data_IF_536269501767
#
_entry.id   IF_536269501767
#
_cell.length_a   1.000
_cell.length_b   1.000
_cell.length_c   1.000
_cell.angle_alpha   90.00
_cell.angle_beta   90.00
_cell.angle_gamma   90.00
#
_symmetry.space_group_name_H-M   'P 1'
#
loop_
_entity.id
_entity.type
_entity.pdbx_description
1 polymer ?
#
# COMPACT_ATOMS: atom_id res chain seq x y z
N UNK A 1 45.35 -4.73 0.28
CA UNK A 1 45.57 -3.21 0.50
C UNK A 1 46.28 -2.52 -0.15
N UNK A 2 47.41 -3.28 -0.73
CA UNK A 2 48.33 -2.62 -1.73
C UNK A 2 47.80 -2.16 -3.05
N UNK A 3 46.77 -2.37 -3.61
CA UNK A 3 46.06 -2.34 -4.76
C UNK A 3 45.12 -0.88 -4.40
N UNK A 4 44.80 -0.15 -3.41
CA UNK A 4 43.79 1.00 -3.06
C UNK A 4 42.49 -0.04 -3.45
N UNK A 5 42.11 -0.82 -3.45
CA UNK A 5 40.68 -1.60 -3.26
C UNK A 5 40.01 -1.80 -2.30
N UNK A 6 40.43 -1.18 -0.88
CA UNK A 6 40.43 -1.57 0.44
C UNK A 6 38.93 -0.58 0.60
N UNK A 7 37.83 -0.56 1.39
CA UNK A 7 36.61 -0.45 1.53
C UNK A 7 36.65 -0.24 3.07
N UNK A 8 36.71 1.01 3.62
CA UNK A 8 36.68 0.75 4.95
C UNK A 8 35.15 0.72 5.38
N UNK A 9 34.70 0.06 6.38
CA UNK A 9 33.07 0.59 6.88
C UNK A 9 33.05 1.65 7.40
N UNK A 10 33.81 2.54 8.05
CA UNK A 10 33.60 4.28 8.44
C UNK A 10 33.38 4.93 7.22
N UNK A 11 34.05 4.57 5.98
CA UNK A 11 33.68 5.59 4.87
C UNK A 11 31.77 5.58 4.67
N UNK A 12 31.90 3.94 4.52
CA UNK A 12 30.24 3.61 4.13
C UNK A 12 29.57 4.53 5.33
N UNK A 13 29.71 3.93 6.83
CA UNK A 13 28.91 4.55 7.65
C UNK A 13 28.52 5.64 7.33
N UNK A 14 29.82 6.71 7.25
CA UNK A 14 29.86 7.95 7.26
C UNK A 14 29.12 8.62 6.08
N UNK A 15 29.23 8.38 5.07
CA UNK A 15 28.85 8.75 3.68
C UNK A 15 26.51 8.13 4.26
N UNK A 16 26.48 6.60 4.02
CA UNK A 16 25.00 6.27 4.53
C UNK A 16 24.57 5.76 4.95
N UNK A 17 24.97 5.89 6.27
CA UNK A 17 24.72 5.29 8.23
C UNK A 17 25.08 3.65 7.98
N UNK A 18 25.13 3.45 9.21
CA UNK A 18 25.23 2.18 9.51
C UNK A 18 23.94 1.17 9.17
N UNK A 19 23.07 1.39 9.44
CA UNK A 19 21.89 0.70 8.55
C UNK A 19 21.82 0.26 7.06
N UNK A 20 22.38 0.87 6.31
CA UNK A 20 22.71 1.09 4.88
C UNK A 20 23.79 -0.34 4.97
N UNK A 21 24.55 -0.07 5.78
CA UNK A 21 25.74 -1.37 5.40
C UNK A 21 25.26 -2.53 5.93
N UNK A 22 25.09 -2.60 7.00
CA UNK A 22 23.72 -3.68 7.70
C UNK A 22 23.12 -4.35 6.74
N UNK A 23 21.95 -3.56 5.81
CA UNK A 23 21.09 -4.16 4.98
C UNK A 23 22.19 -4.41 3.80
N UNK A 24 23.28 -4.18 3.63
CA UNK A 24 24.10 -4.81 2.08
C UNK A 24 24.51 -5.94 2.95
N UNK A 25 25.25 -6.02 3.98
CA UNK A 25 25.83 -7.32 4.43
C UNK A 25 24.70 -8.53 4.55
N UNK A 26 23.36 -8.56 4.93
CA UNK A 26 22.30 -9.15 5.14
C UNK A 26 21.82 -9.47 4.05
N UNK A 27 21.99 -8.86 2.89
CA UNK A 27 21.44 -9.23 1.80
C UNK A 27 21.88 -9.99 0.35
N UNK A 28 23.56 -9.93 1.23
CA UNK A 28 24.40 -10.65 0.13
C UNK A 28 24.08 -12.20 0.74
N UNK A 29 24.57 -12.97 -0.73
CA UNK A 29 25.04 -14.91 0.00
C UNK A 29 26.43 -14.65 0.65
N UNK A 30 26.34 -14.94 2.25
CA UNK A 30 27.79 -14.93 2.84
C UNK A 30 28.22 -15.85 2.55
N UNK A 31 27.32 -17.32 1.84
CA UNK A 31 28.85 -18.43 1.69
C UNK A 31 29.32 -18.80 0.55
N UNK A 32 29.80 -17.38 -0.38
CA UNK A 32 30.49 -17.51 -0.99
C UNK A 32 31.13 -15.70 -0.82
N UNK A 33 32.23 -15.37 -2.06
CA UNK A 33 32.78 -14.18 -1.59
C UNK A 33 32.02 -12.81 -2.34
N UNK A 34 31.51 -12.33 -1.09
CA UNK A 34 31.00 -11.05 -1.08
C UNK A 34 31.84 -9.69 -2.37
N UNK A 35 31.02 -9.14 -2.96
CA UNK A 35 31.19 -8.20 -3.65
C UNK A 35 30.96 -6.77 -3.22
N UNK A 36 32.01 -5.93 -3.12
CA UNK A 36 31.78 -4.65 -2.57
C UNK A 36 31.79 -3.85 -3.97
N UNK A 37 30.74 -2.29 -3.96
CA UNK A 37 31.02 -1.59 -5.33
C UNK A 37 30.32 -0.26 -4.82
N UNK A 38 30.93 0.94 -5.40
CA UNK A 38 29.62 2.33 -5.11
C UNK A 38 28.09 1.86 -5.26
N UNK A 39 27.85 1.03 -6.74
CA UNK A 39 26.51 0.74 -7.07
C UNK A 39 26.17 -0.25 -6.18
N UNK A 40 26.69 -1.34 -5.58
CA UNK A 40 25.96 -1.98 -4.91
C UNK A 40 25.25 -1.44 -3.63
N UNK A 41 26.17 -0.61 -2.98
CA UNK A 41 25.87 0.51 -1.53
C UNK A 41 24.80 1.33 -2.16
N UNK A 42 24.30 1.52 -3.51
CA UNK A 42 23.28 2.99 -3.80
C UNK A 42 22.22 1.90 -4.05
N UNK A 43 22.06 0.85 -4.70
CA UNK A 43 21.20 -0.20 -4.48
C UNK A 43 20.86 -0.68 -3.32
N UNK A 44 21.23 -1.11 -1.90
CA UNK A 44 21.57 -1.30 -0.54
C UNK A 44 20.26 0.21 -0.01
N UNK A 45 21.18 1.50 -0.42
CA UNK A 45 20.23 2.61 0.16
C UNK A 45 19.24 2.68 -0.47
N UNK A 46 18.73 2.37 -1.83
CA UNK A 46 17.32 2.02 -2.14
C UNK A 46 16.38 1.80 -1.46
N UNK A 47 16.67 0.50 -1.18
CA UNK A 47 16.22 -0.48 -0.90
C UNK A 47 15.58 -0.24 0.81
N UNK A 48 16.63 0.52 1.66
CA UNK A 48 16.52 1.05 3.16
C UNK A 48 15.36 2.84 2.50
N UNK A 49 15.49 3.22 1.17
CA UNK A 49 14.77 4.48 1.64
C UNK A 49 13.70 3.86 1.21
N UNK A 50 12.71 3.10 0.50
CA UNK A 50 11.93 2.45 0.66
C UNK A 50 11.26 2.04 1.80
N UNK A 51 11.93 1.17 2.85
CA UNK A 51 11.54 0.78 4.02
C UNK A 51 11.32 1.86 4.85
N UNK A 52 12.19 2.51 4.71
CA UNK A 52 12.19 3.87 5.59
C UNK A 52 11.32 4.66 5.38
N UNK A 53 10.49 5.31 3.70
CA UNK A 53 9.50 5.68 4.00
C UNK A 53 8.40 5.18 3.89
N UNK A 54 8.52 3.87 3.80
CA UNK A 54 7.03 3.13 4.18
C UNK A 54 6.85 3.33 5.83
N UNK A 55 7.83 3.29 6.62
CA UNK A 55 7.45 3.59 7.91
C UNK A 55 6.99 4.79 8.28
N UNK A 56 7.82 5.96 7.87
CA UNK A 56 7.08 6.93 7.88
C UNK A 56 5.74 7.32 7.46
N UNK A 57 5.38 6.73 6.45
CA UNK A 57 3.82 6.87 6.25
C UNK A 57 2.92 6.86 6.71
N UNK A 58 3.05 5.29 7.34
CA UNK A 58 2.39 4.90 8.75
C UNK A 58 2.50 5.34 9.96
N UNK A 59 3.61 6.27 10.38
CA UNK A 59 4.04 7.39 11.41
C UNK A 59 2.46 8.32 11.14
N UNK A 60 3.10 8.78 10.03
CA UNK A 60 2.32 9.77 9.52
C UNK A 60 0.96 9.94 10.07
N UNK A 61 0.50 8.60 9.27
CA UNK A 61 -1.34 8.63 8.91
C UNK A 61 -1.79 7.62 10.59
N UNK A 62 -1.03 7.68 11.16
CA UNK A 62 -1.44 6.89 12.86
C UNK A 62 -1.54 8.21 14.22
N UNK A 63 -0.81 10.25 13.29
CA UNK A 63 -1.40 10.86 14.19
C UNK A 63 -3.21 11.12 14.84
N UNK A 64 -3.10 11.40 15.91
CA UNK A 64 -4.71 11.19 16.91
C UNK A 64 -4.81 9.64 16.95
N UNK A 65 -4.56 8.68 16.56
CA UNK A 65 -5.00 7.23 17.05
C UNK A 65 -4.33 6.72 18.01
N UNK A 66 -5.61 6.03 18.69
CA UNK A 66 -5.30 5.56 19.98
C UNK A 66 -5.21 4.42 20.32
N UNK A 67 -4.62 3.38 20.54
CA UNK A 67 -5.06 2.02 19.93
C UNK A 67 -5.99 1.31 21.54
N UNK A 68 -5.95 2.22 22.04
CA UNK A 68 -6.79 1.96 23.40
C UNK A 68 -8.11 2.33 23.05
N UNK A 69 -8.14 2.92 22.16
CA UNK A 69 -9.70 3.43 22.01
C UNK A 69 -10.14 2.86 20.25
N UNK A 70 -9.51 3.51 19.91
CA UNK A 70 -9.78 3.45 18.13
C UNK A 70 -9.42 2.22 17.46
N UNK A 71 -9.12 1.02 18.16
CA UNK A 71 -9.36 -0.21 17.22
C UNK A 71 -10.29 -0.55 17.07
N UNK A 72 -10.31 -1.07 15.55
CA UNK A 72 -11.57 -1.00 14.47
C UNK A 72 -11.44 -3.35 14.99
N UNK A 73 -12.31 -3.81 15.33
CA UNK A 73 -12.53 -4.99 15.49
C UNK A 73 -12.03 -5.69 14.02
N UNK A 74 -12.13 -7.38 14.04
CA UNK A 74 -11.21 -7.47 12.29
C UNK A 74 -12.51 -7.91 11.70
N UNK A 75 -13.72 -8.14 12.38
CA UNK A 75 -15.13 -8.11 11.45
C UNK A 75 -15.67 -6.69 11.15
N UNK A 76 -15.23 -5.79 11.52
CA UNK A 76 -15.52 -4.83 11.45
C UNK A 76 -14.60 -3.67 10.42
N UNK A 77 -13.60 -4.33 9.75
CA UNK A 77 -12.40 -3.64 9.02
C UNK A 77 -12.78 -3.75 7.48
N UNK A 78 -12.29 -2.69 6.97
CA UNK A 78 -12.96 -3.04 5.60
C UNK A 78 -11.85 -3.84 5.17
N UNK A 79 -12.55 -4.57 4.21
CA UNK A 79 -11.92 -5.99 3.28
C UNK A 79 -10.69 -5.52 2.65
N UNK A 80 -10.79 -4.30 2.86
CA UNK A 80 -9.16 -3.90 2.11
C UNK A 80 -7.82 -3.92 2.90
N UNK A 81 -8.45 -3.42 3.93
CA UNK A 81 -7.76 -3.08 5.22
C UNK A 81 -7.18 -4.77 6.43
N UNK A 82 -8.43 -5.39 5.82
CA UNK A 82 -7.94 -6.67 6.37
C UNK A 82 -6.88 -7.64 5.21
N UNK A 83 -7.16 -7.48 3.71
CA UNK A 83 -6.29 -8.21 3.46
C UNK A 83 -4.72 -7.50 3.62
N UNK A 84 -4.68 -5.79 3.47
CA UNK A 84 -2.87 -6.18 4.16
C UNK A 84 -2.99 -6.27 5.45
N UNK A 85 -3.46 -6.29 6.54
CA UNK A 85 -3.17 -7.46 7.53
C UNK A 85 -2.68 -8.53 7.19
N UNK A 86 -3.62 -9.31 6.58
CA UNK A 86 -3.66 -10.50 6.28
C UNK A 86 -2.24 -10.82 5.23
N UNK A 87 -1.64 -9.87 4.34
CA UNK A 87 -0.42 -9.44 3.92
C UNK A 87 0.75 -9.62 4.95
N UNK A 88 0.65 -8.82 5.56
CA UNK A 88 1.80 -8.72 6.81
C UNK A 88 1.44 -10.09 7.73
N UNK A 89 0.92 -10.66 8.09
CA UNK A 89 1.07 -11.98 8.53
C UNK A 89 1.58 -13.01 7.46
N UNK A 90 1.64 -12.84 6.42
CA UNK A 90 2.28 -13.82 5.08
C UNK A 90 3.68 -13.53 5.49
N UNK A 91 3.78 -12.16 5.50
CA UNK A 91 5.14 -11.89 5.11
C UNK A 91 6.39 -12.39 6.76
N UNK A 92 5.36 -12.02 7.70
CA UNK A 92 6.04 -12.24 8.75
C UNK A 92 6.44 -13.78 9.26
N UNK A 93 5.43 -14.87 8.67
CA UNK A 93 5.48 -16.32 8.72
C UNK A 93 7.23 -16.41 7.67
N UNK A 94 7.11 -15.71 6.38
CA UNK A 94 8.39 -15.89 6.15
C UNK A 94 9.55 -15.65 6.67
N UNK A 95 9.06 -14.11 7.02
CA UNK A 95 10.87 -13.66 7.58
C UNK A 95 10.80 -14.76 8.67
N UNK A 96 9.98 -14.76 9.92
CA UNK A 96 10.80 -15.19 10.92
C UNK A 96 11.23 -17.24 10.36
N UNK A 97 10.59 -17.96 9.53
CA UNK A 97 11.37 -18.96 8.54
C UNK A 97 12.63 -18.28 8.24
N UNK A 98 12.86 -17.35 7.85
CA UNK A 98 14.00 -16.94 7.16
C UNK A 98 15.03 -16.63 8.09
N UNK A 99 14.79 -16.43 9.05
CA UNK A 99 15.22 -15.94 10.54
C UNK A 99 15.98 -16.91 11.04
N UNK A 100 15.51 -17.88 11.41
CA UNK A 100 15.38 -19.43 11.84
C UNK A 100 16.22 -20.84 11.40
N UNK A 101 16.29 -19.95 9.92
CA UNK A 101 17.29 -20.39 8.55
C UNK A 101 18.59 -20.07 8.50
N UNK A 102 18.92 -18.86 9.28
CA UNK A 102 19.69 -17.84 8.76
C UNK A 102 20.22 -17.57 7.72
N UNK A 103 19.02 -17.16 6.74
CA UNK A 103 18.26 -16.83 5.30
C UNK A 103 18.45 -15.24 5.31
N UNK A 104 18.99 -14.40 6.19
CA UNK A 104 18.95 -12.76 5.97
C UNK A 104 18.58 -12.45 4.89
N UNK A 105 19.12 -12.85 3.51
CA UNK A 105 18.68 -12.21 2.37
C UNK A 105 17.95 -12.42 2.09
N UNK A 106 17.08 -13.23 1.90
CA UNK A 106 15.43 -13.92 2.24
C UNK A 106 14.59 -12.83 3.18
N UNK A 107 14.91 -12.69 4.28
CA UNK A 107 14.33 -11.41 5.34
C UNK A 107 14.16 -10.34 4.56
N UNK A 108 15.29 -9.88 4.42
CA UNK A 108 15.62 -8.57 3.52
C UNK A 108 14.86 -8.21 1.67
N UNK A 109 14.91 -9.18 1.28
CA UNK A 109 13.74 -9.82 -0.03
C UNK A 109 12.34 -9.64 0.09
N UNK A 110 12.30 -10.46 1.82
CA UNK A 110 10.60 -10.32 1.82
C UNK A 110 10.08 -9.28 2.06
N UNK A 111 11.08 -8.22 3.27
CA UNK A 111 10.64 -6.88 3.64
C UNK A 111 10.72 -5.87 2.63
N UNK A 112 11.44 -5.99 1.35
CA UNK A 112 11.97 -4.88 0.42
C UNK A 112 10.22 -5.13 -0.42
N UNK A 113 9.70 -6.58 -0.72
CA UNK A 113 8.33 -6.30 -1.57
C UNK A 113 7.40 -6.60 -0.65
N UNK A 114 7.67 -6.72 0.41
CA UNK A 114 6.13 -6.26 1.90
C UNK A 114 5.74 -4.45 1.20
N UNK A 115 7.14 -4.15 1.45
CA UNK A 115 6.74 -2.61 1.84
C UNK A 115 6.64 -1.80 0.23
N UNK A 116 7.15 -2.33 -0.73
CA UNK A 116 7.29 -1.67 -2.09
C UNK A 116 5.98 -2.18 -3.11
N UNK A 117 5.86 -3.70 -3.27
CA UNK A 117 4.85 -4.10 -3.72
C UNK A 117 3.41 -3.95 -2.98
N UNK A 118 3.30 -4.93 -2.11
CA UNK A 118 1.82 -4.76 -1.26
C UNK A 118 1.45 -3.91 -0.58
N UNK A 119 2.48 -2.85 0.02
CA UNK A 119 1.84 -1.64 0.37
C UNK A 119 2.05 -0.56 -0.18
N UNK A 120 3.52 0.00 -0.73
CA UNK A 120 3.98 0.78 -1.61
C UNK A 120 3.31 1.09 -3.05
N UNK A 121 2.76 -0.21 -3.75
CA UNK A 121 1.92 0.89 -5.05
C UNK A 121 1.02 -0.21 -5.31
N UNK A 122 0.16 -0.68 -4.02
CA UNK A 122 -1.12 -1.02 -3.77
C UNK A 122 -1.76 -0.39 -2.91
N UNK A 123 -1.94 -0.85 -1.61
CA UNK A 123 -2.37 -0.37 -0.25
C UNK A 123 -2.24 1.35 0.17
N UNK A 124 -1.60 1.48 0.15
CA UNK A 124 -0.25 2.95 0.63
C UNK A 124 -1.14 3.82 -0.33
N UNK A 125 -1.34 3.34 -1.65
CA UNK A 125 -1.72 4.34 -2.78
C UNK A 125 -3.27 4.76 -2.61
N UNK A 126 -4.15 3.46 -2.41
CA UNK A 126 -5.75 3.49 -2.31
C UNK A 126 -6.05 4.50 -0.74
N UNK A 127 -5.34 4.05 0.21
CA UNK A 127 -5.68 4.55 1.22
C UNK A 127 -6.09 5.78 1.09
N UNK A 128 -5.08 6.42 0.51
CA UNK A 128 -4.67 8.13 1.09
C UNK A 128 -5.93 9.37 0.68
N UNK A 129 -6.94 8.33 -0.02
CA UNK A 129 -8.45 9.07 -0.33
C UNK A 129 -8.83 8.86 0.85
N UNK A 130 -9.20 7.84 1.79
CA UNK A 130 -9.95 7.29 3.34
C UNK A 130 -9.02 7.97 4.03
N UNK A 131 -7.69 8.48 4.49
CA UNK A 131 -6.66 8.75 5.01
C UNK A 131 -7.18 11.03 5.38
N UNK A 132 -7.08 10.81 4.27
CA UNK A 132 -7.02 12.24 3.65
C UNK A 132 -8.62 13.23 3.32
N UNK A 133 -9.40 12.47 3.27
CA UNK A 133 -10.72 12.37 3.36
C UNK A 133 -12.01 12.03 3.76
N UNK A 134 -11.76 11.22 4.84
CA UNK A 134 -12.79 10.18 5.77
C UNK A 134 -12.96 11.37 6.51
N UNK A 135 -14.48 11.08 7.23
CA UNK A 135 -14.07 11.22 8.68
C UNK A 135 -13.37 11.27 9.78
N UNK A 136 -12.88 11.99 10.45
CA UNK A 136 -11.42 12.29 11.13
C UNK A 136 -12.20 11.21 12.16
N UNK A 137 -12.93 10.55 12.94
CA UNK A 137 -13.47 9.68 13.44
C UNK A 137 -14.33 8.31 13.18
N UNK A 138 -14.78 8.55 11.62
CA UNK A 138 -14.99 7.49 10.57
C UNK A 138 -14.72 6.24 11.18
N UNK A 139 -15.53 5.31 11.22
CA UNK A 139 -15.12 3.68 10.76
C UNK A 139 -13.97 3.69 9.73
N UNK A 140 -14.41 4.16 8.02
CA UNK A 140 -13.49 4.18 7.18
C UNK A 140 -12.09 4.77 7.14
N UNK A 141 -11.90 5.62 7.95
CA UNK A 141 -10.44 6.10 8.32
C UNK A 141 -10.18 5.23 9.54
N UNK A 142 -10.58 5.34 10.91
CA UNK A 142 -10.31 4.44 11.93
C UNK A 142 -10.05 2.55 11.28
N UNK A 143 -10.47 2.29 10.33
CA UNK A 143 -10.58 1.20 9.96
C UNK A 143 -9.07 0.42 9.46
N UNK A 144 -8.69 1.67 8.38
CA UNK A 144 -7.18 1.67 7.96
C UNK A 144 -6.21 2.18 8.86
N UNK A 145 -6.59 3.30 9.71
CA UNK A 145 -5.19 3.24 11.15
C UNK A 145 -5.27 2.06 11.87
N UNK A 146 -6.37 0.92 12.41
CA UNK A 146 -5.83 0.28 12.62
C UNK A 146 -5.18 -1.27 11.98
N UNK A 147 -5.29 -1.26 10.63
CA UNK A 147 -4.39 -1.66 9.95
C UNK A 147 -2.68 -1.30 9.78
N UNK A 148 -2.60 0.00 9.71
CA UNK A 148 -1.25 0.55 9.78
C UNK A 148 -0.65 0.45 11.26
N UNK A 149 -1.58 0.31 12.37
CA UNK A 149 -1.12 0.01 13.70
C UNK A 149 -0.51 -1.43 13.54
N UNK A 150 -1.35 -2.19 13.28
CA UNK A 150 -0.73 -3.77 13.05
C UNK A 150 0.03 -4.26 12.68
N UNK A 151 0.43 -3.69 11.37
CA UNK A 151 1.21 -3.80 10.51
C UNK A 151 2.60 -3.06 11.17
N UNK A 152 2.64 -1.55 11.05
CA UNK A 152 4.12 -0.91 11.93
C UNK A 152 4.61 -1.88 13.56
N UNK A 153 3.49 -1.92 14.15
CA UNK A 153 4.10 -2.67 15.08
C UNK A 153 4.55 -4.57 14.69
N UNK A 154 4.27 -5.13 13.69
CA UNK A 154 4.90 -6.18 13.59
C UNK A 154 6.35 -5.56 12.57
N UNK A 155 6.14 -4.99 11.99
CA UNK A 155 7.59 -4.49 10.88
C UNK A 155 8.50 -4.26 11.93
N UNK A 156 8.14 -3.12 12.66
CA UNK A 156 9.17 -2.77 13.32
C UNK A 156 10.21 -3.69 13.87
N UNK A 157 9.61 -4.64 14.33
CA UNK A 157 10.07 -6.21 15.33
C UNK A 157 11.10 -6.79 13.57
N UNK A 158 10.13 -7.09 12.79
CA UNK A 158 11.06 -7.52 11.67
C UNK A 158 12.13 -7.28 11.24
N UNK A 159 12.13 -6.29 11.19
CA UNK A 159 13.57 -5.13 10.52
C UNK A 159 14.61 -4.78 11.89
N UNK A 160 14.24 -4.98 12.74
CA UNK A 160 15.23 -4.75 14.33
C UNK A 160 16.26 -5.23 14.67
N UNK A 161 16.40 -6.46 14.00
CA UNK A 161 17.91 -7.44 14.11
C UNK A 161 18.90 -7.05 12.76
N UNK A 162 18.35 -6.57 11.69
CA UNK A 162 19.17 -5.75 10.31
C UNK A 162 19.41 -4.54 10.98
N UNK A 163 18.16 -3.65 10.71
CA UNK A 163 17.93 -2.27 10.40
C UNK A 163 18.00 -2.03 12.22
N UNK A 164 19.07 -1.69 13.07
CA UNK A 164 19.28 -1.65 14.11
C UNK A 164 18.17 -0.50 14.90
N UNK A 165 19.20 0.44 14.58
CA UNK A 165 18.91 1.77 14.77
C UNK A 165 17.73 2.68 14.32
N UNK A 166 17.50 2.41 12.91
CA UNK A 166 16.13 2.95 12.04
C UNK A 166 15.16 2.26 13.03
N UNK A 167 15.29 0.72 13.45
CA UNK A 167 13.63 0.10 14.13
C UNK A 167 13.69 0.51 15.15
N UNK A 168 14.63 1.01 16.02
CA UNK A 168 14.59 1.99 17.15
C UNK A 168 14.42 3.35 17.26
N UNK A 169 14.68 3.76 16.44
CA UNK A 169 13.91 5.43 15.73
C UNK A 169 12.50 5.47 15.37
N UNK A 170 12.10 4.62 14.72
CA UNK A 170 10.61 4.20 14.42
C UNK A 170 10.16 3.83 16.10
N UNK A 171 10.32 3.14 16.76
CA UNK A 171 10.00 2.79 18.05
C UNK A 171 9.93 3.45 19.17
N UNK A 172 10.74 4.61 19.51
CA UNK A 172 10.97 5.62 20.14
C UNK A 172 9.91 6.76 19.62
N UNK A 173 9.28 6.91 17.98
CA UNK A 173 8.63 7.88 17.50
C UNK A 173 6.62 6.93 17.38
N UNK A 174 6.41 5.85 18.11
CA UNK A 174 5.79 5.51 18.18
C UNK A 174 4.42 6.46 19.19
N UNK A 175 3.36 6.90 19.00
CA UNK A 175 2.49 7.78 19.87
C UNK A 175 1.79 7.00 20.67
N UNK A 176 1.94 5.59 20.98
CA UNK A 176 1.19 4.88 22.27
C UNK A 176 2.13 4.51 22.85
N UNK A 177 1.92 3.76 23.99
CA UNK A 177 2.74 2.78 25.28
C UNK A 177 2.97 2.50 24.51
N UNK A 178 4.42 1.79 24.72
CA UNK A 178 5.06 0.80 24.01
C UNK A 178 6.30 0.46 25.23
N UNK A 179 6.97 -1.29 25.00
CA UNK A 179 8.18 -1.08 25.98
C UNK A 179 9.53 -0.30 25.06
N UNK A 180 10.52 -0.01 26.21
CA UNK A 180 11.55 0.74 26.41
C UNK A 180 12.35 0.72 25.03
N UNK A 181 12.39 -0.49 24.48
CA UNK A 181 13.11 -0.71 23.51
C UNK A 181 12.57 -1.77 22.88
N UNK A 182 12.81 -1.88 21.16
CA UNK A 182 12.12 -2.34 20.32
C UNK A 182 12.69 -4.26 20.61
N UNK A 183 14.28 -4.16 20.41
CA UNK A 183 15.07 -5.33 21.11
C UNK A 183 14.77 -5.87 22.44
N UNK A 184 13.76 -5.80 23.20
CA UNK A 184 13.22 -6.49 24.12
C UNK A 184 11.91 -7.20 23.84
N UNK A 185 11.37 -6.51 22.99
CA UNK A 185 10.01 -7.17 22.38
C UNK A 185 10.06 -8.63 21.44
N UNK A 186 8.63 -8.96 21.84
CA UNK A 186 8.23 -10.48 21.34
C UNK A 186 7.89 -9.96 19.44
N UNK A 187 7.90 -11.33 19.07
CA UNK A 187 7.49 -11.04 17.58
C UNK A 187 6.07 -10.19 17.76
N UNK A 188 5.25 -9.30 16.96
CA UNK A 188 3.77 -9.35 16.97
C UNK A 188 2.91 -10.98 16.78
N UNK A 189 1.78 -10.89 17.32
CA UNK A 189 0.96 -11.93 17.40
C UNK A 189 -0.61 -11.15 17.16
N UNK A 190 -0.72 -10.12 17.12
CA UNK A 190 -1.76 -9.20 16.54
C UNK A 190 -2.65 -9.54 14.87
N UNK A 191 -1.44 -9.61 14.62
CA UNK A 191 -1.86 -10.08 12.61
C UNK A 191 -2.53 -11.11 12.05
N UNK A 192 -3.23 -11.09 11.63
CA UNK A 192 -4.28 -12.67 11.69
C UNK A 192 -4.37 -12.91 9.99
N UNK A 193 -4.78 -13.91 9.48
CA UNK A 193 -5.22 -14.60 7.75
C UNK A 193 -6.47 -13.77 8.10
N UNK A 194 -7.03 -14.20 6.39
CA UNK A 194 -8.07 -13.65 5.83
C UNK A 194 -9.02 -15.25 6.25
N UNK A 195 -10.34 -14.94 6.79
CA UNK A 195 -11.53 -16.32 6.92
C UNK A 195 -11.01 -17.18 4.97
N UNK A 196 -10.74 -18.60 5.59
CA UNK A 196 -11.10 -19.62 4.98
C UNK A 196 -12.37 -19.64 3.92
N UNK A 197 -12.11 -19.48 2.87
CA UNK A 197 -12.93 -19.17 1.84
C UNK A 197 -13.81 -17.91 1.60
N UNK A 198 -13.47 -17.02 2.71
CA UNK A 198 -13.48 -15.34 1.92
C UNK A 198 -13.63 -15.05 0.96
N UNK A 199 -14.66 -14.17 0.25
CA UNK A 199 -15.25 -13.82 -1.25
C UNK A 199 -14.24 -12.56 -1.30
N UNK A 200 -13.36 -12.24 -0.35
CA UNK A 200 -12.32 -11.20 -0.56
C UNK A 200 -11.16 -11.71 -0.24
N UNK A 201 -10.56 -12.97 -0.58
CA UNK A 201 -9.62 -13.76 -0.19
C UNK A 201 -8.55 -13.25 -0.92
N UNK A 202 -7.15 -13.89 -0.94
CA UNK A 202 -6.01 -13.39 -1.30
C UNK A 202 -5.63 -13.38 -2.87
N UNK A 203 -6.72 -14.36 -3.71
CA UNK A 203 -7.03 -14.51 -5.10
C UNK A 203 -7.52 -13.14 -5.75
N UNK A 204 -8.71 -13.27 -4.85
CA UNK A 204 -9.57 -12.00 -5.60
C UNK A 204 -8.91 -10.70 -5.27
N UNK A 205 -8.15 -10.48 -4.30
CA UNK A 205 -6.85 -8.99 -4.28
C UNK A 205 -6.29 -9.29 -5.68
N UNK A 206 -5.63 -10.54 -6.00
CA UNK A 206 -4.27 -10.30 -6.67
C UNK A 206 -5.15 -10.08 -7.97
N UNK A 207 -6.03 -10.96 -8.30
CA UNK A 207 -7.23 -10.51 -9.70
C UNK A 207 -7.47 -8.82 -9.79
N UNK A 208 -7.79 -8.18 -8.59
CA UNK A 208 -7.97 -6.65 -8.80
C UNK A 208 -6.77 -6.13 -8.77
N UNK A 209 -5.77 -6.55 -8.53
CA UNK A 209 -4.57 -5.88 -8.65
C UNK A 209 -3.83 -6.01 -10.41
N UNK A 210 -4.07 -7.20 -10.59
CA UNK A 210 -3.76 -7.20 -12.04
C UNK A 210 -4.47 -6.41 -12.64
N UNK A 211 -6.04 -6.35 -12.54
CA UNK A 211 -6.85 -5.76 -13.69
C UNK A 211 -6.21 -3.94 -13.33
N UNK A 212 -5.96 -3.40 -12.01
CA UNK A 212 -5.50 -2.08 -11.78
C UNK A 212 -4.28 -1.89 -12.16
N UNK A 213 -3.45 -2.83 -12.74
CA UNK A 213 -2.40 -2.84 -13.66
C UNK A 213 -2.69 -2.03 -14.92
N UNK A 214 -3.58 -2.75 -15.56
CA UNK A 214 -3.53 -2.50 -16.74
C UNK A 214 -4.39 -1.14 -16.73
N UNK A 215 -5.39 -1.11 -15.93
CA UNK A 215 -6.22 -0.05 -15.87
C UNK A 215 -4.89 1.12 -15.59
N UNK A 216 -4.28 1.34 -14.83
CA UNK A 216 -3.10 2.25 -14.78
C UNK A 216 -2.34 2.22 -16.09
N UNK A 217 -1.96 1.54 -16.58
CA UNK A 217 -1.36 0.96 -18.35
C UNK A 217 -2.47 2.10 -18.83
N UNK A 218 -3.59 1.86 -19.47
CA UNK A 218 -4.08 2.69 -19.72
C UNK A 218 -4.42 4.47 -19.87
N UNK A 219 -4.24 4.52 -17.98
CA UNK A 219 -4.55 5.89 -17.80
C UNK A 219 -3.25 6.36 -18.42
N UNK A 220 -2.32 5.72 -17.72
CA UNK A 220 -0.77 6.22 -18.56
C UNK A 220 0.00 7.00 -19.94
N UNK A 221 -1.40 5.81 -21.16
CA UNK A 221 -1.70 6.17 -22.02
C UNK A 221 -2.17 7.59 -22.40
N UNK A 222 -3.12 7.53 -21.75
CA UNK A 222 -4.34 8.57 -22.09
C UNK A 222 -3.87 10.01 -21.45
N UNK A 223 -2.66 10.03 -20.46
CA UNK A 223 -1.80 10.80 -19.85
C UNK A 223 -0.54 11.58 -21.17
N UNK A 224 -0.36 10.32 -21.79
CA UNK A 224 0.83 10.77 -22.55
C UNK A 224 -0.08 11.59 -24.26
N UNK A 225 -0.74 10.75 -24.48
CA UNK A 225 -1.25 11.68 -25.57
C UNK A 225 -2.42 13.04 -25.27
N UNK A 226 -2.69 12.95 -23.84
CA UNK A 226 -3.24 14.62 -23.52
C UNK A 226 -4.71 14.42 -23.38
N UNK A 227 -5.26 13.43 -23.56
CA UNK A 227 -6.77 13.39 -22.95
C UNK A 227 -7.02 13.37 -21.55
N UNK A 228 -6.24 13.49 -20.73
CA UNK A 228 -6.42 13.70 -19.30
C UNK A 228 -5.56 14.29 -18.41
N UNK A 229 -5.42 14.71 -17.55
CA UNK A 229 -4.10 15.51 -17.09
C UNK A 229 -3.68 14.87 -15.60
N UNK A 230 -4.41 13.50 -14.94
CA UNK A 230 -4.54 12.76 -13.56
C UNK A 230 -5.62 11.75 -13.99
N UNK A 231 -5.60 10.74 -13.05
CA UNK A 231 -5.98 9.57 -13.06
C UNK A 231 -7.32 9.84 -12.12
N UNK A 232 -7.46 10.92 -11.38
CA UNK A 232 -8.77 11.58 -10.68
C UNK A 232 -9.27 12.38 -11.62
N UNK A 233 -9.15 12.86 -13.05
CA UNK A 233 -9.91 12.84 -13.94
C UNK A 233 -10.37 12.16 -15.31
N UNK A 234 -10.13 10.88 -14.95
CA UNK A 234 -10.51 9.65 -15.72
C UNK A 234 -11.74 9.17 -14.98
N UNK A 235 -12.52 8.99 -16.12
CA UNK A 235 -13.85 8.11 -15.87
C UNK A 235 -13.44 6.69 -17.03
N UNK A 236 -13.39 5.02 -16.23
CA UNK A 236 -12.88 4.10 -16.65
C UNK A 236 -14.14 3.15 -17.26
N UNK A 237 -14.36 2.11 -17.90
CA UNK A 237 -15.17 1.10 -18.23
C UNK A 237 -14.14 -0.11 -18.51
N UNK A 238 -14.38 -1.45 -17.53
CA UNK A 238 -14.10 -2.40 -17.94
C UNK A 238 -15.05 -3.57 -18.33
N UNK A 239 -14.73 -3.87 -19.82
CA UNK A 239 -15.68 -4.44 -20.11
C UNK A 239 -14.83 -5.86 -19.81
N UNK A 240 -15.81 -6.59 -19.50
CA UNK A 240 -15.17 -7.85 -18.41
C UNK A 240 -16.41 -9.38 -18.62
N UNK A 241 -15.56 -10.24 -18.71
CA UNK A 241 -16.24 -11.99 -19.30
C UNK A 241 -17.26 -11.80 -17.44
N UNK A 242 -18.22 -12.85 -17.76
CA UNK A 242 -18.94 -13.33 -16.47
C UNK A 242 -18.01 -13.58 -15.31
N UNK A 243 -17.24 -14.15 -15.54
CA UNK A 243 -15.88 -14.10 -14.01
C UNK A 243 -15.49 -12.74 -13.25
N UNK A 244 -14.84 -12.06 -14.86
CA UNK A 244 -14.50 -10.79 -14.39
C UNK A 244 -15.67 -10.03 -13.84
N UNK A 245 -16.64 -9.81 -14.47
CA UNK A 245 -17.60 -9.08 -14.09
C UNK A 245 -18.40 -9.59 -12.48
N UNK A 246 -18.50 -10.50 -12.16
CA UNK A 246 -18.84 -10.96 -10.70
C UNK A 246 -17.66 -11.07 -9.66
N UNK A 247 -16.21 -10.51 -9.95
CA UNK A 247 -15.29 -10.40 -8.97
C UNK A 247 -15.31 -8.99 -9.04
N UNK A 248 -15.65 -7.87 -10.00
CA UNK A 248 -15.23 -6.66 -9.73
C UNK A 248 -16.42 -6.11 -9.32
N UNK A 249 -17.58 -6.49 -9.88
CA UNK A 249 -18.78 -6.03 -8.86
C UNK A 249 -18.97 -6.39 -7.69
N UNK A 250 -18.22 -7.13 -7.06
CA UNK A 250 -17.97 -6.97 -5.27
C UNK A 250 -17.56 -5.59 -4.89
N UNK A 251 -16.59 -5.08 -5.41
CA UNK A 251 -16.32 -3.87 -4.67
C UNK A 251 -17.62 -2.80 -4.93
N UNK A 252 -18.50 -2.92 -5.73
CA UNK A 252 -19.88 -1.71 -6.24
C UNK A 252 -19.36 -0.73 -6.69
N UNK A 253 -19.55 0.64 -6.34
CA UNK A 253 -19.33 1.64 -6.44
C UNK A 253 -17.81 2.45 -5.16
N UNK A 254 -17.43 1.26 -4.86
CA UNK A 254 -15.94 1.58 -4.15
C UNK A 254 -15.02 1.05 -5.27
N UNK A 255 -15.25 0.36 -6.47
CA UNK A 255 -14.30 -0.23 -7.29
C UNK A 255 -13.37 1.13 -8.09
N UNK A 256 -14.13 2.33 -8.09
CA UNK A 256 -13.07 3.61 -8.45
C UNK A 256 -12.16 4.14 -7.98
N UNK A 257 -12.44 3.78 -5.83
CA UNK A 257 -10.88 4.05 -5.42
C UNK A 257 -10.06 3.44 -5.36
N UNK A 258 -10.17 2.32 -5.57
CA UNK A 258 -9.17 1.21 -5.80
C UNK A 258 -8.45 1.25 -6.97
N UNK A 259 -8.67 1.48 -8.13
CA UNK A 259 -8.66 2.39 -9.27
C UNK A 259 -7.71 3.86 -9.69
N UNK A 260 -8.51 4.59 -8.10
CA UNK A 260 -8.09 5.88 -8.00
C UNK A 260 -8.64 7.05 -9.30
N UNK A 261 -10.25 6.46 -9.67
CA UNK A 261 -10.48 7.16 -10.70
C UNK A 261 -11.74 8.42 -9.90
N UNK A 262 -12.17 9.37 -11.17
CA UNK A 262 -13.48 9.65 -10.78
C UNK A 262 -14.61 8.48 -10.93
N UNK A 263 -14.85 7.54 -11.58
CA UNK A 263 -15.59 6.81 -11.92
C UNK A 263 -14.97 5.24 -12.61
N UNK A 264 -15.95 4.23 -11.54
CA UNK A 264 -15.72 3.23 -12.70
C UNK A 264 -16.72 2.04 -13.07
N UNK A 265 -16.72 1.88 -14.25
CA UNK A 265 -17.94 0.69 -14.07
C UNK A 265 -17.58 -0.46 -14.75
N UNK A 266 -18.21 -1.25 -14.34
CA UNK A 266 -18.08 -2.98 -15.49
C UNK A 266 -19.39 -2.87 -16.21
N UNK A 267 -18.78 -3.76 -17.47
CA UNK A 267 -19.87 -3.56 -18.70
C UNK A 267 -19.81 -4.88 -18.74
N UNK A 268 -20.63 -5.92 -19.53
CA UNK A 268 -20.47 -7.25 -20.22
C UNK A 268 -19.20 -7.13 -21.24
N UNK A 269 -18.40 -7.97 -21.53
CA UNK A 269 -17.17 -8.05 -22.87
C UNK A 269 -17.88 -7.92 -24.29
N UNK A 270 -19.17 -8.28 -24.34
CA UNK A 270 -20.17 -8.74 -25.57
C UNK A 270 -20.33 -6.90 -26.13
N UNK A 271 -20.42 -5.64 -25.26
CA UNK A 271 -20.37 -4.79 -25.18
C UNK A 271 -19.16 -3.52 -25.39
N UNK A 272 -17.89 -3.95 -25.73
CA UNK A 272 -16.81 -3.65 -25.69
C UNK A 272 -16.49 -3.22 -27.50
N UNK A 273 -16.66 -1.63 -27.19
CA UNK A 273 -16.25 -1.30 -28.87
C UNK A 273 -15.25 -2.23 -29.20
N UNK A 274 -15.12 -2.24 -30.90
CA UNK A 274 -14.58 -3.02 -31.67
C UNK A 274 -13.34 -2.37 -31.71
N UNK A 275 -13.05 -1.50 -31.85
CA UNK A 275 -11.67 -0.78 -31.80
C UNK A 275 -10.57 -0.82 -30.30
N UNK A 276 -11.43 -1.14 -29.52
CA UNK A 276 -10.53 -1.75 -27.68
C UNK A 276 -9.51 -3.01 -28.54
N UNK A 277 -8.27 -2.89 -27.36
CA UNK A 277 -7.46 -4.13 -27.74
C UNK A 277 -8.00 -4.88 -26.44
N UNK A 278 -7.23 -6.13 -26.29
CA UNK A 278 -7.30 -6.67 -25.37
C UNK A 278 -6.29 -6.62 -23.96
N UNK A 279 -6.49 -6.65 -23.31
CA UNK A 279 -5.88 -6.32 -22.15
C UNK A 279 -4.89 -7.46 -21.76
N UNK A 280 -4.06 -7.58 -21.09
CA UNK A 280 -2.79 -8.74 -20.87
C UNK A 280 -3.49 -9.22 -19.36
N UNK A 281 -4.92 -8.72 -19.07
CA UNK A 281 -5.36 -9.68 -18.16
C UNK A 281 -6.99 -10.31 -19.05
N UNK A 282 -6.97 -11.90 -19.34
CA UNK A 282 -7.56 -12.23 -20.29
C UNK A 282 -8.82 -12.24 -19.95
N UNK A 283 -9.76 -11.94 -20.68
CA UNK A 283 -11.19 -11.21 -21.00
C UNK A 283 -11.39 -10.20 -20.69
N UNK A 284 -10.48 -9.08 -20.42
CA UNK A 284 -10.58 -7.76 -19.78
C UNK A 284 -10.34 -6.83 -21.42
N UNK A 285 -11.42 -5.66 -21.51
CA UNK A 285 -10.99 -4.90 -22.17
C UNK A 285 -11.09 -3.25 -21.37
N UNK A 286 -10.50 -2.51 -21.47
CA UNK A 286 -10.54 -1.44 -20.77
C UNK A 286 -10.79 -0.16 -21.82
N UNK A 287 -11.75 1.09 -20.94
CA UNK A 287 -11.85 2.19 -21.81
C UNK A 287 -11.31 3.49 -21.10
N UNK A 288 -10.82 4.26 -21.40
CA UNK A 288 -10.64 5.64 -20.42
C UNK A 288 -11.08 6.33 -20.84
N UNK A 289 -12.11 7.79 -20.44
CA UNK A 289 -12.32 8.61 -21.28
C UNK A 289 -12.34 9.78 -20.09
N UNK A 290 -11.98 10.97 -20.43
CA UNK A 290 -11.83 12.42 -19.48
C UNK A 290 -13.26 12.45 -18.81
N UNK A 291 -13.45 12.90 -17.56
CA UNK A 291 -14.52 13.34 -17.15
C UNK A 291 -14.50 14.77 -16.79
N UNK A 292 -15.90 15.34 -17.69
CA UNK A 292 -16.36 16.20 -17.85
C UNK A 292 -17.04 17.40 -16.43
N UNK A 293 -17.07 16.52 -15.90
CA UNK A 293 -18.12 16.79 -14.00
C UNK A 293 -17.23 17.69 -13.54
N UNK A 294 -17.59 18.86 -12.38
CA UNK A 294 -17.17 19.40 -11.91
C UNK A 294 -15.48 18.60 -10.88
N UNK A 295 -14.71 19.33 -10.43
CA UNK A 295 -13.38 19.11 -9.68
C UNK A 295 -14.15 19.26 -8.05
N UNK A 296 -14.07 18.43 -7.66
CA UNK A 296 -14.25 18.73 -5.92
C UNK A 296 -12.98 19.10 -5.16
N UNK A 297 -13.04 20.08 -4.62
CA UNK A 297 -11.54 20.94 -4.30
C UNK A 297 -10.49 20.35 -3.12
N UNK A 298 -11.86 18.92 -2.66
CA UNK A 298 -11.40 18.29 -1.29
C UNK A 298 -10.81 17.14 -1.58
N UNK A 299 -11.49 16.33 -2.45
CA UNK A 299 -10.84 15.22 -2.78
C UNK A 299 -10.57 15.30 -3.99
N UNK A 300 -10.79 16.08 -4.67
CA UNK A 300 -10.51 16.08 -6.24
C UNK A 300 -11.02 14.91 -7.53
N UNK A 301 -11.63 14.12 -6.97
CA UNK A 301 -12.34 13.49 -8.14
C UNK A 301 -13.48 14.79 -8.41
N UNK A 302 -13.72 14.19 -9.75
CA UNK A 302 -15.01 14.86 -10.88
C UNK A 302 -16.46 14.14 -10.59
N UNK A 303 -17.21 15.00 -10.06
CA UNK A 303 -18.93 14.35 -9.64
C UNK A 303 -19.67 15.37 -9.91
N UNK A 304 -20.39 15.15 -10.09
CA UNK A 304 -21.95 16.01 -10.55
C UNK A 304 -22.62 16.07 -9.09
N UNK A 305 -22.28 16.08 -8.49
CA UNK A 305 -22.44 16.30 -7.02
C UNK A 305 -21.80 17.27 -6.14
N UNK A 306 -20.60 18.50 -7.07
CA UNK A 306 -20.16 19.36 -5.99
C UNK A 306 -21.16 20.67 -6.53
N UNK A 307 -21.01 21.58 -5.39
CA UNK A 307 -21.67 22.07 -5.24
C UNK A 307 -23.07 21.95 -4.51
N UNK A 308 -23.57 20.87 -4.87
CA UNK A 308 -25.15 20.56 -4.42
C UNK A 308 -25.43 21.00 -2.93
N UNK A 309 -24.61 20.73 -1.87
CA UNK A 309 -24.77 20.66 -0.20
C UNK A 309 -23.76 21.96 -0.09
N UNK A 310 -22.75 21.82 -0.59
CA UNK A 310 -21.90 22.57 -0.08
C UNK A 310 -20.83 23.08 -1.41
N UNK A 311 -20.86 24.63 -1.59
CA UNK A 311 -20.23 25.05 -2.73
C UNK A 311 -18.21 24.45 -2.38
N UNK A 312 -17.90 24.17 -3.85
CA UNK A 312 -16.29 23.95 -4.26
C UNK A 312 -16.48 21.89 -3.92
N UNK A 313 -17.48 21.48 -2.72
CA UNK A 313 -16.96 20.13 -2.37
C UNK A 313 -18.57 19.19 -3.17
N UNK A 314 -18.01 17.46 -2.95
CA UNK A 314 -18.93 16.85 -3.64
C UNK A 314 -20.19 16.42 -2.34
N UNK A 315 -20.89 15.38 -2.11
CA UNK A 315 -21.72 15.15 -0.91
C UNK A 315 -20.85 14.57 -0.68
N UNK A 316 -20.46 13.23 -0.96
CA UNK A 316 -19.58 12.85 -0.08
C UNK A 316 -18.25 13.51 1.07
N UNK A 317 -17.97 14.34 0.39
CA UNK A 317 -17.30 15.54 1.43
C UNK A 317 -17.54 16.04 2.13
N UNK A 318 -19.32 16.68 1.52
CA UNK A 318 -19.86 17.37 2.42
C UNK A 318 -20.33 16.70 3.46
N UNK A 319 -20.60 15.13 3.90
CA UNK A 319 -21.27 13.78 4.74
C UNK A 319 -19.60 13.86 5.49
N UNK A 320 -18.40 14.02 5.04
CA UNK A 320 -17.18 13.63 5.96
C UNK A 320 -16.84 14.76 6.64
N UNK A 321 -17.18 16.22 5.94
CA UNK A 321 -17.09 17.20 7.00
C UNK A 321 -17.81 17.77 8.29
N UNK A 322 -19.62 17.50 7.89
CA UNK A 322 -20.60 18.27 8.11
C UNK A 322 -21.24 17.14 8.89
N UNK A 323 -21.20 15.77 8.16
CA UNK A 323 -22.34 15.06 8.66
C UNK A 323 -22.02 13.96 9.60
N UNK A 324 -22.29 13.00 9.21
CA UNK A 324 -22.19 11.85 9.31
C UNK A 324 -20.91 10.86 8.93
N UNK A 325 -20.19 11.12 7.75
CA UNK A 325 -19.40 10.34 7.33
C UNK A 325 -20.00 9.83 6.40
N UNK A 326 -18.54 8.88 5.29
CA UNK A 326 -18.99 8.09 4.37
C UNK A 326 -19.01 6.74 5.40
N UNK A 327 -19.54 5.80 4.12
CA UNK A 327 -19.60 4.39 4.51
C UNK A 327 -18.35 3.49 3.45
N UNK A 328 -17.95 2.74 4.53
CA UNK A 328 -16.89 2.56 3.48
C UNK A 328 -16.84 0.88 3.65
N UNK A 329 -17.00 -0.51 2.88
CA UNK A 329 -16.97 -1.70 3.01
C UNK A 329 -15.80 -2.33 2.64
N UNK A 330 -15.22 -2.00 1.50
CA UNK A 330 -14.58 -2.63 0.38
C UNK A 330 -12.97 -2.00 0.27
N UNK A 331 -13.12 -0.95 0.12
CA UNK A 331 -12.12 -0.03 -0.20
C UNK A 331 -11.65 1.52 0.44
#
# INVERSE_FOLDING_TARGET
>A
KSIGNTVAPQEVIKQLGADVLRLWVASTDYTGDMTVSKEIFQRAAESYRRIRNTSRFFLANLSGFDPEKDLVAKEDMVELDRWAVACAAKAQKEILKAYDDFDFHQVIHSLVKFCSIDMGSFYLDIIKDRQYTAKKDGLARRSCQTALYLIIEAMVRWMAPILSFTAEEIWENMPWKHGRFVFTEEWSKDLFDLDEGSRFGMDFWEYVKNVRDEVNRHIELARKDGSIGGSLEAEVTVYADDDGREKLGRLEDELKYVFITSTAEVKPLAEAPAELQDSLVKGIKIAVAASHAEKCERCWHREGSVGHLHEGICDRCSSNVYGDGEVRRFA
#
